data_IF_795257231592
#
_entry.id   IF_795257231592
#
_cell.length_a   1.000
_cell.length_b   1.000
_cell.length_c   1.000
_cell.angle_alpha   90.00
_cell.angle_beta   90.00
_cell.angle_gamma   90.00
#
_symmetry.space_group_name_H-M   'P 1'
#
loop_
_entity.id
_entity.type
_entity.pdbx_description
1 polymer ?
#
# COMPACT_ATOMS: atom_id res chain seq x y z
N UNK A 1 0.64 -18.75 -45.54
CA UNK A 1 -0.59 -18.81 -43.67
C UNK A 1 0.24 -19.00 -42.81
N UNK A 2 0.75 -18.18 -42.19
CA UNK A 2 1.65 -18.55 -40.98
C UNK A 2 0.30 -18.65 -39.78
N UNK A 3 0.18 -19.75 -39.17
CA UNK A 3 -0.55 -20.00 -37.89
C UNK A 3 0.17 -19.32 -36.83
N UNK A 4 -0.24 -18.89 -36.43
CA UNK A 4 0.40 -18.13 -34.94
C UNK A 4 -0.68 -19.20 -34.38
N UNK A 5 -0.02 -19.35 -33.55
CA UNK A 5 -0.80 -20.22 -32.34
C UNK A 5 -1.04 -19.64 -31.06
N UNK A 6 -1.74 -19.47 -30.71
CA UNK A 6 -2.81 -18.99 -29.74
C UNK A 6 -1.95 -19.00 -28.40
N UNK A 7 -1.61 -20.28 -27.96
CA UNK A 7 -1.10 -20.93 -27.11
C UNK A 7 0.26 -20.77 -26.70
N UNK A 8 1.03 -19.80 -27.05
CA UNK A 8 2.58 -19.69 -26.31
C UNK A 8 2.04 -18.56 -25.66
N UNK A 9 1.31 -18.56 -24.18
CA UNK A 9 2.14 -17.65 -23.31
C UNK A 9 3.13 -18.32 -22.60
N UNK A 10 3.95 -17.16 -23.08
CA UNK A 10 5.43 -17.15 -22.50
C UNK A 10 5.20 -16.93 -20.58
N UNK A 11 5.30 -18.22 -20.10
CA UNK A 11 5.02 -17.92 -18.34
C UNK A 11 6.21 -16.69 -18.01
N UNK A 12 5.61 -15.63 -17.74
CA UNK A 12 6.58 -14.84 -17.36
C UNK A 12 7.38 -15.17 -16.14
N UNK A 13 8.76 -15.48 -15.84
CA UNK A 13 9.76 -15.47 -14.82
C UNK A 13 9.28 -15.24 -13.33
N UNK A 14 9.23 -15.73 -12.75
CA UNK A 14 9.09 -15.56 -11.36
C UNK A 14 10.08 -14.55 -10.99
N UNK A 15 10.17 -13.27 -10.41
CA UNK A 15 10.90 -12.42 -9.77
C UNK A 15 11.62 -12.73 -9.05
N UNK A 16 13.25 -12.89 -8.24
CA UNK A 16 13.79 -12.95 -7.63
C UNK A 16 13.48 -12.03 -6.14
N UNK A 17 13.44 -13.04 -4.84
CA UNK A 17 13.15 -12.08 -4.21
C UNK A 17 14.29 -11.36 -3.38
N UNK A 18 15.30 -10.97 -3.98
CA UNK A 18 16.40 -9.93 -3.39
C UNK A 18 16.36 -8.73 -4.32
N UNK A 19 15.22 -9.06 -5.46
CA UNK A 19 15.19 -7.83 -7.03
C UNK A 19 13.97 -6.92 -6.41
N UNK A 20 13.07 -7.85 -5.16
CA UNK A 20 11.81 -7.09 -5.03
C UNK A 20 12.03 -6.31 -3.71
N UNK A 21 11.72 -5.01 -3.58
CA UNK A 21 11.61 -4.16 -2.39
C UNK A 21 10.44 -4.01 -2.50
N UNK A 22 9.66 -3.77 -1.27
CA UNK A 22 8.30 -3.47 -0.79
C UNK A 22 8.61 -2.05 -0.13
N UNK A 23 8.04 -1.09 0.60
CA UNK A 23 7.65 -0.15 1.23
C UNK A 23 6.30 0.86 1.79
N UNK A 24 5.90 0.30 2.57
CA UNK A 24 4.80 1.89 2.92
C UNK A 24 5.21 2.99 2.95
N UNK A 25 4.73 3.93 1.76
CA UNK A 25 5.07 5.47 2.06
C UNK A 25 3.74 6.04 2.45
N UNK A 26 4.04 7.48 3.08
CA UNK A 26 2.92 8.03 3.36
C UNK A 26 2.99 9.14 2.56
N UNK A 27 2.19 9.72 1.96
CA UNK A 27 1.84 11.29 1.31
C UNK A 27 2.30 12.31 1.99
N UNK A 28 3.08 13.56 1.89
CA UNK A 28 3.38 14.32 2.50
C UNK A 28 2.99 15.67 2.03
N UNK A 29 2.66 16.79 2.19
CA UNK A 29 2.98 18.23 1.98
C UNK A 29 4.37 18.47 1.38
N UNK A 30 4.31 19.30 -0.15
CA UNK A 30 4.96 19.89 -0.33
C UNK A 30 6.08 20.65 0.67
N UNK A 31 5.28 21.85 1.25
CA UNK A 31 6.00 22.63 2.15
C UNK A 31 6.55 21.97 3.25
N UNK A 32 5.96 20.48 3.83
CA UNK A 32 7.01 19.77 4.86
C UNK A 32 7.81 18.83 4.25
N UNK A 33 7.88 18.66 2.94
CA UNK A 33 8.69 17.91 2.71
C UNK A 33 10.13 18.83 2.08
N UNK A 34 9.92 19.93 1.59
CA UNK A 34 10.54 21.20 0.98
C UNK A 34 11.32 21.67 2.91
N UNK A 35 11.03 21.41 3.67
CA UNK A 35 11.29 21.84 5.13
C UNK A 35 12.38 20.98 5.63
N UNK A 36 11.95 19.64 5.06
CA UNK A 36 13.00 18.64 5.50
C UNK A 36 14.05 17.80 4.78
N UNK A 37 13.86 19.27 3.47
CA UNK A 37 15.03 18.40 2.31
C UNK A 37 14.43 17.27 1.34
N UNK A 38 13.26 16.78 1.26
CA UNK A 38 12.92 15.89 0.80
C UNK A 38 12.44 16.21 -0.79
N UNK A 39 13.47 15.31 -1.75
CA UNK A 39 13.15 15.71 -2.93
C UNK A 39 11.92 15.30 -3.64
N UNK A 40 10.91 16.28 -4.54
CA UNK A 40 9.90 15.27 -4.97
C UNK A 40 10.07 14.19 -6.51
N UNK A 41 9.01 12.81 -6.06
CA UNK A 41 9.35 11.60 -6.97
C UNK A 41 7.89 12.39 -8.09
N UNK A 42 8.31 12.82 -9.14
CA UNK A 42 6.78 13.43 -10.19
C UNK A 42 6.05 14.03 -9.96
N UNK A 43 6.44 15.28 -8.66
CA UNK A 43 5.42 16.14 -8.22
C UNK A 43 4.87 16.26 -7.47
N UNK A 44 5.27 14.78 -6.13
CA UNK A 44 4.86 14.20 -5.26
C UNK A 44 5.66 14.04 -4.20
N UNK A 45 5.39 14.18 -2.89
CA UNK A 45 6.23 13.96 -2.00
C UNK A 45 6.13 13.08 -0.72
N UNK A 46 6.58 11.93 -0.58
CA UNK A 46 6.48 10.47 -0.20
C UNK A 46 7.13 10.31 1.25
N UNK A 47 6.97 9.39 1.90
CA UNK A 47 7.42 9.66 3.16
C UNK A 47 8.00 8.10 3.78
N UNK A 48 9.11 7.43 3.42
CA UNK A 48 8.65 5.67 3.87
C UNK A 48 8.47 5.88 5.36
N UNK A 49 7.59 4.84 5.99
CA UNK A 49 6.85 4.64 6.92
C UNK A 49 7.70 4.70 8.27
N UNK A 50 8.81 3.94 7.78
CA UNK A 50 10.48 3.63 8.80
C UNK A 50 10.95 5.05 9.20
N UNK A 51 10.80 6.01 8.49
CA UNK A 51 11.17 7.50 8.75
C UNK A 51 9.99 8.40 9.36
N UNK A 52 8.91 7.85 8.60
CA UNK A 52 7.51 8.51 9.10
C UNK A 52 7.18 8.34 10.97
N UNK A 53 7.63 7.56 11.23
CA UNK A 53 7.05 6.88 12.67
C UNK A 53 8.42 8.38 13.74
N UNK A 54 9.21 8.67 13.27
CA UNK A 54 9.81 9.66 14.10
C UNK A 54 9.80 11.46 13.65
N UNK A 55 7.95 11.16 13.26
CA UNK A 55 7.70 12.31 12.66
C UNK A 55 6.31 12.48 13.20
N UNK A 56 5.91 11.46 13.72
CA UNK A 56 4.31 11.32 13.81
C UNK A 56 3.71 12.76 14.61
N UNK A 57 3.97 13.91 15.60
CA UNK A 57 3.62 14.92 15.90
C UNK A 57 3.75 15.95 14.83
N UNK A 58 4.81 16.31 14.20
CA UNK A 58 4.52 17.03 13.05
C UNK A 58 3.84 16.66 11.90
N UNK A 59 3.81 15.46 11.71
CA UNK A 59 2.78 14.91 10.66
C UNK A 59 1.10 15.21 11.02
N UNK A 60 1.08 14.94 11.97
CA UNK A 60 -0.33 15.01 13.04
C UNK A 60 -0.52 16.70 12.48
N UNK A 61 -0.04 17.92 12.66
CA UNK A 61 -0.17 19.11 12.44
C UNK A 61 -0.14 19.49 11.01
N UNK A 62 0.48 18.60 10.39
CA UNK A 62 -0.08 18.50 8.94
C UNK A 62 -1.41 17.92 8.27
N UNK A 63 -1.66 16.90 9.00
CA UNK A 63 -2.74 15.96 8.44
C UNK A 63 -4.12 16.60 9.09
N UNK A 64 -3.77 17.08 10.33
CA UNK A 64 -4.98 18.32 10.83
C UNK A 64 -5.21 19.10 9.82
N UNK A 65 -5.17 20.05 8.98
CA UNK A 65 -4.87 20.81 8.07
C UNK A 65 -5.58 20.47 6.80
N UNK A 66 -5.01 19.25 6.43
CA UNK A 66 -5.80 18.56 4.93
C UNK A 66 -6.79 17.99 5.59
N UNK A 67 -7.18 17.06 6.45
CA UNK A 67 -8.18 16.26 7.26
C UNK A 67 -8.37 15.17 6.63
N UNK A 68 -6.74 14.01 5.43
CA UNK A 68 -6.70 13.39 4.87
C UNK A 68 -5.76 12.33 4.79
N UNK A 69 -5.03 11.27 5.37
CA UNK A 69 -4.00 10.55 5.39
C UNK A 69 -3.70 9.76 3.43
N UNK A 70 -3.32 9.87 2.80
CA UNK A 70 -2.76 9.23 1.98
C UNK A 70 -1.61 8.76 2.05
N UNK A 71 -1.59 7.30 1.65
CA UNK A 71 -0.24 6.15 1.28
C UNK A 71 -0.60 4.86 0.82
N UNK A 72 0.66 4.15 0.33
CA UNK A 72 0.29 2.80 -0.18
C UNK A 72 1.80 2.21 -0.13
N UNK A 73 1.61 0.98 -0.67
CA UNK A 73 2.82 -0.01 -0.99
C UNK A 73 3.27 0.77 -2.37
N UNK A 74 4.72 1.07 -2.31
CA UNK A 74 5.83 1.39 -3.10
C UNK A 74 6.36 -0.11 -3.46
N UNK A 75 6.54 -0.35 -4.75
CA UNK A 75 6.94 -2.00 -4.94
C UNK A 75 8.24 -1.39 -6.34
N UNK A 76 9.26 -1.79 -6.24
CA UNK A 76 10.41 -1.74 -6.81
C UNK A 76 10.81 -3.14 -6.90
N UNK A 77 11.08 -2.74 -8.29
CA UNK A 77 11.94 -4.07 -9.13
C UNK A 77 13.11 -3.96 -9.71
N UNK A 78 14.17 -4.69 -9.10
CA UNK A 78 15.94 -4.45 -9.53
C UNK A 78 15.48 -3.05 -9.72
N UNK A 79 15.43 -2.10 -9.28
CA UNK A 79 15.62 -0.79 -8.80
C UNK A 79 14.92 0.05 -9.81
N UNK A 80 13.73 -0.67 -10.14
CA UNK A 80 12.77 0.21 -10.82
C UNK A 80 11.82 0.08 -10.48
N UNK A 81 10.79 1.53 -10.36
CA UNK A 81 9.55 1.54 -9.73
C UNK A 81 8.33 0.44 -10.02
N UNK A 82 7.86 -0.64 -9.86
CA UNK A 82 6.62 -1.15 -10.61
C UNK A 82 5.69 -0.77 -10.71
N UNK A 83 4.97 0.27 -9.29
CA UNK A 83 3.74 0.29 -9.19
C UNK A 83 4.06 2.12 -9.26
N UNK A 84 3.92 3.12 -10.35
CA UNK A 84 4.18 4.61 -10.56
C UNK A 84 3.86 5.66 -9.15
N UNK A 85 3.96 5.08 -7.94
CA UNK A 85 3.99 5.47 -6.38
C UNK A 85 2.50 6.22 -6.50
N UNK A 86 1.41 6.27 -7.22
CA UNK A 86 -0.08 6.03 -6.71
C UNK A 86 -0.26 5.81 -5.81
N UNK A 87 -1.04 6.69 -4.99
CA UNK A 87 -1.38 5.85 -3.55
C UNK A 87 -2.94 6.66 -3.46
N UNK A 88 -3.44 5.82 -2.81
CA UNK A 88 -4.92 5.75 -2.22
C UNK A 88 -4.97 6.73 -0.59
N UNK A 89 -6.00 6.63 -0.30
CA UNK A 89 -6.04 6.48 1.35
C UNK A 89 -6.46 5.60 1.76
N UNK A 90 -5.66 5.62 3.20
CA UNK A 90 -5.57 4.65 4.16
C UNK A 90 -6.26 3.61 3.85
N UNK A 91 -7.73 3.31 3.85
CA UNK A 91 -8.37 2.21 3.58
C UNK A 91 -8.46 1.82 2.17
N UNK A 92 -8.13 2.17 1.18
CA UNK A 92 -8.42 1.66 -0.16
C UNK A 92 -6.39 0.48 0.31
N UNK A 93 -5.57 1.14 0.85
CA UNK A 93 -4.52 0.34 0.84
C UNK A 93 -4.49 -0.76 2.21
N UNK A 94 -5.55 -0.44 3.32
CA UNK A 94 -6.27 -1.67 3.50
C UNK A 94 -6.56 -2.52 3.06
N UNK A 95 -6.83 -2.41 1.88
CA UNK A 95 -8.03 -3.70 0.73
C UNK A 95 -6.53 -4.80 0.26
N UNK A 96 -5.45 -4.74 0.29
CA UNK A 96 -4.05 -5.73 -0.25
C UNK A 96 -4.28 -6.21 1.19
N UNK A 97 -4.14 -6.22 1.97
CA UNK A 97 -3.94 -6.66 2.76
C UNK A 97 -5.63 -8.21 3.58
N UNK A 98 -6.57 -7.24 3.08
CA UNK A 98 -7.88 -8.28 2.97
C UNK A 98 -8.20 -9.27 1.64
N UNK A 99 -7.31 -8.59 0.41
CA UNK A 99 -7.10 -9.64 -0.54
C UNK A 99 -5.69 -10.96 -0.50
N UNK A 100 -4.53 -10.48 0.10
CA UNK A 100 -3.81 -11.19 0.20
C UNK A 100 -4.32 -12.36 1.64
N UNK A 101 -5.10 -12.01 2.67
CA UNK A 101 -6.01 -12.98 3.60
C UNK A 101 -6.68 -13.68 3.13
N UNK A 102 -7.79 -13.27 1.82
CA UNK A 102 -8.83 -14.15 1.19
C UNK A 102 -7.77 -14.99 0.44
N UNK A 103 -6.46 -14.68 -0.41
CA UNK A 103 -5.72 -15.63 -1.01
C UNK A 103 -5.18 -16.65 -0.24
N UNK A 104 -5.01 -16.30 0.91
CA UNK A 104 -4.44 -17.44 1.81
C UNK A 104 -5.39 -18.27 2.28
N UNK A 105 -6.68 -18.20 2.44
CA UNK A 105 -7.61 -18.77 2.46
C UNK A 105 -8.50 -19.62 1.39
N UNK A 106 -7.81 -19.20 0.11
CA UNK A 106 -7.62 -20.79 -1.17
C UNK A 106 -8.96 -19.53 -2.15
N UNK A 107 -8.85 -18.45 -1.85
CA UNK A 107 -9.06 -17.79 -3.51
C UNK A 107 -8.38 -17.70 -4.26
N UNK A 108 -8.46 -17.98 -5.64
CA UNK A 108 -7.50 -17.95 -6.62
C UNK A 108 -7.18 -16.25 -7.15
N UNK A 109 -8.50 -15.32 -7.19
CA UNK A 109 -8.44 -14.34 -7.84
C UNK A 109 -8.91 -12.99 -7.24
N UNK A 110 -8.11 -11.88 -6.69
CA UNK A 110 -8.52 -10.99 -6.19
C UNK A 110 -8.84 -10.02 -7.33
N UNK A 111 -9.48 -8.89 -7.24
CA UNK A 111 -9.36 -7.55 -7.98
C UNK A 111 -10.01 -6.77 -7.12
N UNK A 112 -9.16 -5.81 -6.68
CA UNK A 112 -9.02 -5.50 -5.52
C UNK A 112 -8.97 -3.13 -6.06
N UNK A 113 -9.29 -2.26 -5.50
CA UNK A 113 -9.84 -0.74 -6.04
C UNK A 113 -8.11 -0.64 -5.08
N UNK A 114 -7.39 0.28 -5.88
CA UNK A 114 -6.27 1.00 -5.74
C UNK A 114 -5.93 2.31 -5.57
N UNK A 115 -6.50 2.91 -6.35
CA UNK A 115 -6.82 4.24 -7.02
C UNK A 115 -8.42 4.46 -7.87
N UNK A 116 -9.10 5.83 -7.73
CA UNK A 116 -10.13 6.24 -8.76
C UNK A 116 -10.66 4.79 -9.66
N UNK A 117 -10.83 5.13 -10.99
CA UNK A 117 -11.15 3.95 -12.14
C UNK A 117 -10.15 2.61 -12.08
N UNK A 118 -8.82 2.49 -11.35
CA UNK A 118 -8.42 1.39 -11.45
C UNK A 118 -8.02 1.07 -9.89
N UNK A 119 -7.83 -0.43 -10.83
CA UNK A 119 -7.97 -1.95 -9.94
C UNK A 119 -6.77 -2.54 -10.28
N UNK A 120 -6.16 -3.21 -9.05
CA UNK A 120 -5.67 -3.83 -8.80
C UNK A 120 -5.65 -5.60 -8.98
N UNK A 121 -5.56 -6.66 -10.08
CA UNK A 121 -5.45 -8.08 -9.70
C UNK A 121 -4.37 -8.73 -9.33
N UNK A 122 -4.70 -9.55 -8.00
CA UNK A 122 -4.02 -10.30 -7.48
C UNK A 122 -4.74 -11.98 -7.57
N UNK A 123 -3.98 -12.47 -8.47
CA UNK A 123 -4.32 -14.29 -9.38
C UNK A 123 -3.25 -15.68 -8.40
N UNK A 124 -3.38 -15.75 -7.40
CA UNK A 124 -2.76 -17.06 -6.90
C UNK A 124 -2.56 -17.76 -8.17
N UNK A 125 -2.04 -18.49 -8.88
CA UNK A 125 -1.10 -19.80 -9.82
C UNK A 125 -1.34 -20.77 -9.17
N UNK A 126 -0.58 -20.41 -7.82
CA UNK A 126 0.42 -21.83 -7.50
C UNK A 126 -0.01 -21.86 -6.28
N UNK A 127 0.61 -22.50 -5.05
CA UNK A 127 1.09 -22.24 -3.82
C UNK A 127 2.26 -21.46 -3.84
N UNK A 128 3.04 -20.97 -4.53
CA UNK A 128 4.31 -20.56 -4.77
C UNK A 128 4.02 -18.67 -5.96
N UNK A 129 3.16 -18.87 -6.77
CA UNK A 129 2.57 -18.10 -7.95
C UNK A 129 1.90 -17.14 -7.35
N UNK A 130 2.51 -15.70 -7.37
CA UNK A 130 1.26 -15.09 -7.52
C UNK A 130 1.64 -13.77 -8.62
N UNK A 131 0.27 -13.90 -9.23
CA UNK A 131 0.68 -13.03 -10.56
C UNK A 131 -0.28 -11.49 -9.96
N UNK A 132 0.59 -10.46 -10.37
CA UNK A 132 0.12 -9.04 -10.28
C UNK A 132 -0.10 -8.41 -11.17
N UNK A 133 -1.54 -7.57 -11.93
CA UNK A 133 -1.03 -6.54 -12.74
C UNK A 133 -2.41 -5.65 -12.45
N UNK A 134 -2.19 -4.28 -12.80
CA UNK A 134 -3.17 -3.48 -12.81
C UNK A 134 -4.05 -3.59 -14.17
N UNK A 135 -5.33 -3.18 -13.92
CA UNK A 135 -6.53 -3.77 -14.60
C UNK A 135 -7.62 -2.76 -14.80
N UNK A 136 -8.37 -2.48 -15.82
CA UNK A 136 -9.70 -1.34 -15.74
C UNK A 136 -10.78 -2.22 -15.30
N UNK A 137 -10.91 -3.75 -16.07
CA UNK A 137 -12.06 -4.57 -15.54
C UNK A 137 -10.94 -5.93 -15.24
N UNK A 138 -11.66 -7.26 -15.31
CA UNK A 138 -11.33 -8.22 -15.15
C UNK A 138 -10.24 -8.35 -15.83
N UNK A 139 -10.06 -8.26 -17.27
CA UNK A 139 -9.93 -8.53 -18.39
C UNK A 139 -8.49 -8.58 -19.13
N UNK A 140 -8.38 -6.97 -18.89
CA UNK A 140 -7.32 -5.82 -19.35
C UNK A 140 -6.26 -5.16 -19.20
N UNK A 141 -5.01 -6.08 -18.53
CA UNK A 141 -3.85 -5.85 -18.28
C UNK A 141 -3.61 -3.46 -18.77
N UNK A 142 -2.91 -3.23 -17.86
CA UNK A 142 -3.08 -1.69 -18.08
C UNK A 142 -1.08 -1.42 -17.62
N UNK A 143 -0.08 -1.75 -18.91
CA UNK A 143 1.01 -1.72 -18.84
C UNK A 143 1.35 -0.31 -18.41
N UNK A 144 0.51 0.32 -18.58
CA UNK A 144 0.97 2.60 -18.48
C UNK A 144 1.36 2.77 -17.25
N UNK A 145 0.71 1.79 -15.92
CA UNK A 145 0.67 2.14 -14.75
C UNK A 145 1.70 1.26 -14.22
N UNK A 146 1.43 0.05 -13.81
CA UNK A 146 2.27 -1.35 -13.64
C UNK A 146 2.34 -2.83 -14.83
N UNK A 147 3.35 -2.87 -15.02
CA UNK A 147 3.32 -4.33 -15.73
C UNK A 147 2.75 -5.41 -15.39
N UNK A 148 2.53 -6.41 -15.93
CA UNK A 148 2.15 -7.52 -15.50
C UNK A 148 3.39 -8.28 -14.64
N UNK A 149 3.52 -8.76 -13.15
CA UNK A 149 4.44 -9.75 -13.08
C UNK A 149 4.18 -10.87 -11.98
N UNK A 150 5.19 -11.66 -11.96
CA UNK A 150 5.01 -13.07 -11.17
C UNK A 150 6.06 -13.16 -10.28
N UNK A 151 5.35 -13.21 -8.61
CA UNK A 151 6.20 -13.18 -7.47
C UNK A 151 6.17 -14.39 -6.48
N UNK A 152 6.86 -14.72 -5.87
CA UNK A 152 6.90 -15.87 -4.68
C UNK A 152 5.80 -15.34 -3.75
N UNK A 153 4.58 -15.89 -3.68
CA UNK A 153 3.33 -15.60 -2.74
C UNK A 153 3.47 -15.54 -1.34
N UNK A 154 4.27 -16.01 -0.95
CA UNK A 154 4.80 -16.22 0.43
C UNK A 154 5.75 -15.70 0.93
N UNK A 155 6.63 -15.16 -0.10
CA UNK A 155 7.38 -14.29 0.12
C UNK A 155 7.52 -12.71 0.04
N UNK A 156 6.16 -12.78 -0.84
CA UNK A 156 5.58 -11.47 -1.07
C UNK A 156 4.33 -10.85 -0.19
N UNK A 157 3.67 -11.70 0.69
CA UNK A 157 2.72 -11.35 2.04
C UNK A 157 3.47 -11.75 2.68
N UNK A 158 4.91 -12.21 3.49
CA UNK A 158 5.57 -11.64 3.92
C UNK A 158 6.37 -10.74 4.25
N UNK A 159 6.59 -9.81 3.01
CA UNK A 159 7.27 -8.64 3.25
C UNK A 159 5.80 -7.16 3.15
N UNK A 160 4.65 -7.81 2.55
CA UNK A 160 4.07 -6.66 2.91
C UNK A 160 3.19 -6.67 4.09
N UNK A 161 3.11 -7.98 4.86
CA UNK A 161 3.21 -7.67 6.17
C UNK A 161 3.85 -7.45 7.23
N UNK A 162 4.90 -7.78 7.11
CA UNK A 162 6.49 -6.77 7.82
C UNK A 162 5.78 -5.56 7.66
N UNK A 163 5.88 -4.72 6.65
CA UNK A 163 5.55 -3.04 6.55
C UNK A 163 4.26 -2.73 7.20
N UNK A 164 3.06 -3.82 7.14
CA UNK A 164 1.72 -3.63 7.81
C UNK A 164 1.80 -3.90 9.17
N UNK A 165 3.46 -3.95 9.73
CA UNK A 165 3.28 -3.98 11.46
C UNK A 165 3.49 -2.96 11.66
N UNK A 166 4.35 -2.31 10.62
CA UNK A 166 4.79 -1.46 11.12
C UNK A 166 4.18 -0.01 10.76
N UNK A 167 2.96 -0.15 10.22
CA UNK A 167 2.33 0.72 10.07
C UNK A 167 0.95 0.79 11.04
N UNK A 168 0.69 -0.62 11.79
CA UNK A 168 0.09 -0.51 12.43
C UNK A 168 0.67 0.03 13.83
N UNK A 169 1.80 0.00 14.10
CA UNK A 169 2.19 1.14 15.22
C UNK A 169 2.59 2.49 15.53
N UNK A 170 2.62 2.96 13.70
CA UNK A 170 2.71 4.04 13.46
C UNK A 170 1.10 4.83 13.72
N UNK A 171 0.19 3.92 13.38
CA UNK A 171 -0.90 4.26 13.55
C UNK A 171 -1.80 4.52 15.43
N UNK A 172 -1.01 3.38 15.65
CA UNK A 172 -1.11 3.40 16.95
C UNK A 172 -0.66 4.98 17.55
N UNK A 173 0.33 5.24 17.47
CA UNK A 173 1.43 6.52 17.95
C UNK A 173 0.54 7.34 17.45
N UNK A 174 0.40 7.84 16.34
CA UNK A 174 -0.46 8.71 15.67
C UNK A 174 -2.02 9.34 16.62
N UNK A 175 -2.99 7.63 16.84
CA UNK A 175 -4.04 8.05 17.52
C UNK A 175 -3.22 8.47 19.30
N UNK A 176 -2.40 8.07 19.59
CA UNK A 176 -1.68 8.39 21.10
C UNK A 176 -1.64 10.13 21.12
N UNK A 177 -0.79 10.51 19.90
CA UNK A 177 -0.25 11.85 19.69
C UNK A 177 -2.37 12.62 19.42
N UNK A 178 -3.23 12.38 18.42
CA UNK A 178 -4.34 13.05 18.62
C UNK A 178 -4.82 12.54 20.14
N UNK A 179 -5.41 11.82 20.90
CA UNK A 179 -5.49 11.96 22.09
C UNK A 179 -4.81 13.10 23.47
N UNK A 180 -3.79 13.29 22.87
CA UNK A 180 -3.25 14.19 24.25
C UNK A 180 -3.00 15.42 23.07
N UNK A 181 -3.20 15.88 22.02
CA UNK A 181 -3.50 17.20 21.08
C UNK A 181 -5.01 17.44 21.90
N UNK A 182 -6.10 16.67 21.86
CA UNK A 182 -7.72 16.89 22.31
C UNK A 182 -7.42 17.60 23.27
N UNK A 183 -6.54 17.29 24.40
CA UNK A 183 -6.60 18.27 26.05
C UNK A 183 -5.98 19.56 25.56
N UNK A 184 -5.31 20.36 24.70
CA UNK A 184 -5.37 21.93 24.08
C UNK A 184 -6.20 22.41 23.66
N UNK A 185 -6.61 23.64 24.79
CA UNK A 185 -7.71 24.04 24.72
C UNK A 185 -7.76 24.57 22.88
N UNK A 186 -6.81 24.44 22.20
CA UNK A 186 -6.52 24.81 20.51
C UNK A 186 -7.32 23.74 19.45
N UNK A 187 -7.90 22.67 20.25
CA UNK A 187 -8.16 21.80 19.22
C UNK A 187 -10.03 22.19 18.79
N UNK A 188 -10.00 22.09 17.49
CA UNK A 188 -11.11 22.16 16.55
C UNK A 188 -12.03 21.03 16.01
N UNK A 189 -13.05 20.85 15.63
CA UNK A 189 -13.49 19.94 15.23
C UNK A 189 -13.41 19.19 13.96
N UNK A 190 -12.32 19.63 13.54
CA UNK A 190 -11.87 19.05 11.83
C UNK A 190 -11.42 17.66 11.70
N UNK A 191 -11.64 16.76 12.61
CA UNK A 191 -11.32 15.32 13.39
C UNK A 191 -11.72 13.99 13.06
N UNK A 192 -13.25 13.92 12.40
CA UNK A 192 -13.85 13.20 12.12
C UNK A 192 -13.45 11.69 11.15
N UNK A 193 -12.70 12.64 10.25
CA UNK A 193 -12.15 11.81 9.70
C UNK A 193 -10.82 10.60 10.24
N UNK A 194 -10.12 11.42 10.39
CA UNK A 194 -8.66 10.97 10.83
C UNK A 194 -9.06 9.74 12.08
N UNK A 195 -10.35 9.96 12.88
CA UNK A 195 -10.18 9.08 13.82
C UNK A 195 -11.07 8.13 13.61
N UNK A 196 -11.78 7.67 12.54
CA UNK A 196 -12.84 6.91 11.73
C UNK A 196 -11.70 5.93 11.47
N UNK A 197 -10.99 6.46 10.46
CA UNK A 197 -9.60 5.63 9.77
C UNK A 197 -8.49 4.88 10.79
N UNK A 198 -8.39 5.66 11.84
CA UNK A 198 -7.08 4.67 12.68
C UNK A 198 -8.00 3.63 13.52
N UNK A 199 -9.34 3.89 13.93
CA UNK A 199 -10.21 3.32 14.59
C UNK A 199 -10.14 2.01 13.89
N UNK A 200 -10.76 1.81 12.42
CA UNK A 200 -11.18 0.89 11.98
C UNK A 200 -9.74 0.22 11.33
N UNK A 201 -8.29 0.96 11.32
CA UNK A 201 -7.51 -0.21 11.08
C UNK A 201 -7.02 -0.86 12.25
N UNK A 202 -7.03 -0.49 13.49
CA UNK A 202 -7.04 -1.14 14.96
C UNK A 202 -7.88 -2.50 15.32
N UNK A 203 -9.49 -2.08 14.94
CA UNK A 203 -10.34 -3.04 15.37
C UNK A 203 -10.22 -4.17 14.20
N UNK A 204 -9.48 -4.01 12.90
CA UNK A 204 -10.29 -4.99 11.66
C UNK A 204 -9.29 -5.81 11.40
N UNK A 205 -8.14 -5.14 11.72
CA UNK A 205 -6.66 -5.61 11.34
C UNK A 205 -5.43 -6.39 11.75
N UNK A 206 -5.22 -5.93 13.30
CA UNK A 206 -4.21 -6.30 14.36
C UNK A 206 -4.48 -8.26 14.43
N UNK A 207 -5.55 -8.37 14.77
CA UNK A 207 -5.75 -9.51 14.62
C UNK A 207 -5.57 -10.77 13.61
N UNK A 208 -5.73 -10.25 12.44
CA UNK A 208 -5.58 -11.52 11.33
C UNK A 208 -4.20 -11.76 10.87
N UNK A 209 -3.72 -10.66 11.38
CA UNK A 209 -1.77 -10.45 10.73
C UNK A 209 -1.09 -11.38 11.89
N UNK A 210 -1.80 -12.07 12.95
CA UNK A 210 -1.59 -12.45 13.93
C UNK A 210 -1.67 -14.13 13.63
N UNK A 211 -2.58 -14.85 12.71
CA UNK A 211 -3.09 -15.85 12.69
C UNK A 211 -2.40 -16.56 11.82
N UNK A 212 -1.60 -16.16 11.02
CA UNK A 212 -0.68 -16.50 9.56
C UNK A 212 0.62 -16.88 10.61
N UNK A 213 0.76 -17.88 11.27
CA UNK A 213 1.88 -18.47 12.17
C UNK A 213 1.76 -20.02 11.69
#
# INVERSE_FOLDING_TARGET
>A
MLLIREDIKIAMPIIKNEDLKISFLLSVSEKWAEHKGIISANGWYFLPLVYAKNEVVTLLDEYLLTGVIMGGFAIEIAGESWNNYYFGQLPQTMQWFNALHRLHKGEKVIITEVFDESKLLLRRVSEHELTLYETWDDYYPRTDFCWEINVDFQHFTEKIFAEGKILVNWIETFNQAIEQRKKSPSWKDYTFQLEKLALQASKSFIPKLIIAK
#
